data_IF_568620187295
#
_entry.id   IF_568620187295
#
_cell.length_a   1.000
_cell.length_b   1.000
_cell.length_c   1.000
_cell.angle_alpha   90.00
_cell.angle_beta   90.00
_cell.angle_gamma   90.00
#
_symmetry.space_group_name_H-M   'P 1'
#
loop_
_entity.id
_entity.type
_entity.pdbx_description
1 polymer ?
#
# COMPACT_ATOMS: atom_id res chain seq x y z
N UNK A 1 27.47 -30.61 15.09
CA UNK A 1 26.89 -30.85 13.88
C UNK A 1 25.42 -29.93 14.37
N UNK A 2 25.27 -28.91 13.85
CA UNK A 2 23.96 -28.07 14.31
C UNK A 2 23.05 -28.38 13.72
N UNK A 3 21.57 -28.48 13.86
CA UNK A 3 20.76 -28.91 13.19
C UNK A 3 19.99 -28.49 12.78
N UNK A 4 20.01 -28.05 11.17
CA UNK A 4 19.21 -26.88 10.82
C UNK A 4 17.77 -27.18 10.66
N UNK A 5 17.03 -27.05 11.30
CA UNK A 5 15.23 -26.75 10.93
C UNK A 5 15.20 -26.10 10.06
N UNK A 6 15.29 -27.01 8.41
CA UNK A 6 14.82 -26.90 7.46
C UNK A 6 12.41 -27.01 7.59
N UNK A 7 12.31 -25.97 7.78
CA UNK A 7 10.83 -25.22 7.74
C UNK A 7 10.26 -25.42 6.32
N UNK A 8 10.18 -26.58 5.41
CA UNK A 8 9.72 -26.45 4.20
C UNK A 8 8.88 -25.80 3.64
N UNK A 9 8.53 -24.93 2.68
CA UNK A 9 7.45 -24.37 2.29
C UNK A 9 5.68 -25.86 2.41
N UNK A 10 5.09 -25.16 3.19
CA UNK A 10 3.91 -25.63 3.41
C UNK A 10 3.49 -25.96 1.96
N UNK A 11 2.91 -26.49 1.18
CA UNK A 11 2.53 -26.78 -0.44
C UNK A 11 0.90 -26.47 -0.22
N UNK A 12 0.41 -25.40 -0.53
CA UNK A 12 -1.15 -25.16 -0.75
C UNK A 12 -1.26 -25.08 -2.25
N UNK A 13 -1.62 -26.50 -2.82
CA UNK A 13 -2.83 -26.26 -3.93
C UNK A 13 -3.89 -25.83 -3.92
N UNK A 14 -3.69 -24.83 -4.82
CA UNK A 14 -5.03 -24.53 -5.75
C UNK A 14 -5.11 -23.69 -7.10
N UNK A 15 -5.42 -24.81 -7.87
CA UNK A 15 -5.59 -23.80 -9.24
C UNK A 15 -6.34 -22.16 -9.78
N UNK A 16 -5.77 -21.80 -10.26
CA UNK A 16 -5.66 -20.83 -10.98
C UNK A 16 -5.41 -19.47 -9.73
N UNK A 17 -4.61 -19.66 -9.08
CA UNK A 17 -4.30 -18.52 -8.48
C UNK A 17 -3.50 -17.23 -9.13
N UNK A 18 -4.07 -16.46 -9.13
CA UNK A 18 -3.22 -15.25 -9.50
C UNK A 18 -1.52 -14.97 -8.96
N UNK A 19 -0.80 -14.95 -9.51
CA UNK A 19 0.81 -14.71 -8.65
C UNK A 19 0.48 -13.67 -7.62
N UNK A 20 1.21 -14.73 -6.27
CA UNK A 20 0.74 -13.95 -5.09
C UNK A 20 2.30 -12.80 -5.32
N UNK A 21 1.57 -11.50 -5.10
CA UNK A 21 2.97 -10.80 -5.44
C UNK A 21 3.75 -9.74 -3.72
N UNK A 22 4.76 -10.58 -3.10
CA UNK A 22 4.89 -10.19 -1.84
C UNK A 22 5.56 -8.35 -2.20
N UNK A 23 4.32 -7.28 -1.77
CA UNK A 23 4.77 -5.86 -1.59
C UNK A 23 6.07 -5.43 -0.97
N UNK A 24 6.61 -6.17 -0.02
CA UNK A 24 7.61 -6.05 0.60
C UNK A 24 8.63 -5.70 0.02
N UNK A 25 9.31 -6.97 -0.93
CA UNK A 25 10.54 -7.11 -2.04
C UNK A 25 9.97 -7.11 -3.31
N UNK A 26 8.76 -6.90 -3.96
CA UNK A 26 8.61 -7.46 -4.97
C UNK A 26 8.56 -8.70 -5.67
N UNK A 27 8.64 -9.57 -4.84
CA UNK A 27 8.75 -11.23 -5.03
C UNK A 27 7.92 -11.97 -5.49
N UNK A 28 7.83 -12.10 -6.37
CA UNK A 28 6.38 -13.39 -6.71
C UNK A 28 6.58 -14.36 -6.08
N UNK A 29 6.15 -15.34 -5.20
CA UNK A 29 5.97 -16.82 -4.74
C UNK A 29 5.39 -16.10 -3.21
N UNK A 30 5.60 -15.41 -2.59
CA UNK A 30 5.25 -15.33 -1.18
C UNK A 30 4.31 -14.26 -0.91
N UNK A 31 3.69 -14.24 0.08
CA UNK A 31 3.09 -13.06 0.99
C UNK A 31 4.09 -12.14 1.55
N UNK A 32 3.96 -10.59 1.98
CA UNK A 32 4.59 -9.49 2.70
C UNK A 32 4.64 -9.87 4.27
N UNK A 33 3.65 -10.88 4.65
CA UNK A 33 3.58 -11.46 6.15
C UNK A 33 4.61 -12.50 5.97
N UNK A 34 5.15 -13.69 5.10
CA UNK A 34 5.99 -14.11 4.93
C UNK A 34 7.52 -13.91 4.47
N UNK A 35 7.70 -12.66 4.09
CA UNK A 35 8.76 -12.10 3.95
C UNK A 35 9.73 -11.91 4.71
N UNK A 36 10.77 -12.67 4.14
CA UNK A 36 12.12 -12.29 5.05
C UNK A 36 13.07 -11.13 5.27
N UNK A 37 12.77 -10.79 4.08
CA UNK A 37 13.52 -9.43 3.89
C UNK A 37 12.97 -8.03 4.75
N UNK A 38 14.01 -7.47 5.24
CA UNK A 38 13.26 -6.25 6.11
C UNK A 38 12.17 -5.42 5.07
N UNK A 39 11.35 -4.67 6.13
CA UNK A 39 10.29 -3.72 5.38
C UNK A 39 10.96 -2.89 4.76
N UNK A 40 10.13 -2.84 3.67
CA UNK A 40 10.32 -1.74 2.77
C UNK A 40 10.53 -0.56 3.01
N UNK A 41 11.13 0.13 2.74
CA UNK A 41 11.29 1.66 2.92
C UNK A 41 10.04 2.50 2.44
N UNK A 42 9.14 3.62 2.80
CA UNK A 42 8.15 4.18 2.41
C UNK A 42 8.27 5.50 2.02
N UNK A 43 8.87 5.02 0.48
CA UNK A 43 9.62 5.71 -0.33
C UNK A 43 8.49 6.31 -1.31
N UNK A 44 9.08 7.22 -2.17
CA UNK A 44 7.73 7.87 -3.38
C UNK A 44 7.15 6.34 -4.02
N UNK A 45 7.75 5.66 -4.51
CA UNK A 45 7.75 4.62 -5.31
C UNK A 45 6.69 3.39 -4.28
N UNK A 46 6.73 3.34 -3.09
CA UNK A 46 6.07 2.61 -2.12
C UNK A 46 4.69 3.10 -2.03
N UNK A 47 4.38 4.74 -2.05
CA UNK A 47 3.75 5.46 -1.74
C UNK A 47 2.43 5.40 -3.25
N UNK A 48 3.17 5.76 -4.53
CA UNK A 48 2.85 5.35 -5.91
C UNK A 48 2.08 3.97 -5.67
N UNK A 49 2.57 2.80 -5.61
CA UNK A 49 2.01 1.38 -5.35
C UNK A 49 0.83 1.24 -4.80
N UNK A 50 0.97 2.38 -3.08
CA UNK A 50 -0.21 2.27 -2.56
C UNK A 50 -1.52 2.93 -3.50
N UNK A 51 -0.68 3.64 -3.81
CA UNK A 51 -2.25 5.42 -4.34
C UNK A 51 -3.06 4.20 -5.37
N UNK A 52 -2.25 3.70 -6.45
CA UNK A 52 -3.01 3.07 -7.20
C UNK A 52 -3.73 1.89 -6.96
N UNK A 53 -3.40 1.28 -5.88
CA UNK A 53 -4.42 -0.19 -5.24
C UNK A 53 -5.40 0.93 -4.71
N UNK A 54 -5.66 1.70 -3.92
CA UNK A 54 -6.22 2.65 -3.73
C UNK A 54 -7.58 2.94 -4.71
N UNK A 55 -6.97 3.68 -5.35
CA UNK A 55 -7.89 4.00 -6.92
C UNK A 55 -8.18 2.85 -7.39
N UNK A 56 -7.73 1.65 -7.68
CA UNK A 56 -8.52 0.63 -8.32
C UNK A 56 -9.42 -0.07 -7.17
N UNK A 57 -9.31 0.20 -5.87
CA UNK A 57 -10.46 0.20 -5.19
C UNK A 57 -12.06 0.20 -5.41
N UNK A 58 -11.25 2.15 -5.55
CA UNK A 58 -12.63 2.87 -5.66
C UNK A 58 -13.12 2.61 -7.20
N UNK A 59 -12.45 2.44 -7.87
CA UNK A 59 -12.90 1.65 -9.40
C UNK A 59 -13.91 0.21 -9.28
N UNK A 60 -13.93 -0.15 -7.93
CA UNK A 60 -14.69 -1.93 -7.62
C UNK A 60 -13.76 -2.71 -7.84
N UNK A 61 -12.77 -2.36 -7.98
CA UNK A 61 -11.81 -4.04 -8.31
C UNK A 61 -11.54 -4.73 -7.16
N UNK A 62 -11.94 -6.38 -7.44
CA UNK A 62 -11.79 -6.89 -6.40
C UNK A 62 -10.50 -7.53 -5.84
N UNK A 63 -9.63 -7.25 -4.64
CA UNK A 63 -8.63 -7.68 -4.41
C UNK A 63 -8.60 -9.26 -3.87
N UNK A 64 -7.11 -9.64 -3.77
CA UNK A 64 -6.37 -10.24 -2.88
C UNK A 64 -6.48 -9.70 -1.34
N UNK A 65 -5.87 -10.99 -0.75
CA UNK A 65 -5.75 -11.27 0.87
C UNK A 65 -4.49 -10.03 0.94
N UNK A 66 -3.12 -10.52 -0.19
CA UNK A 66 -2.46 -9.40 0.47
C UNK A 66 -1.97 -8.08 -0.36
N UNK A 67 -3.15 -7.76 -1.31
CA UNK A 67 -3.63 -6.18 -2.14
C UNK A 67 -4.21 -5.85 -0.39
N UNK A 68 -4.89 -6.50 0.26
CA UNK A 68 -5.84 -5.75 1.19
C UNK A 68 -5.27 -5.52 2.45
N UNK A 69 -3.63 -6.64 2.72
CA UNK A 69 -3.17 -6.48 3.82
C UNK A 69 -2.07 -4.86 3.96
N UNK A 70 -1.62 -5.05 2.49
CA UNK A 70 -1.20 -3.95 2.00
C UNK A 70 -1.52 -2.49 2.40
N UNK A 71 -2.79 -2.52 1.93
CA UNK A 71 -3.86 -1.17 2.07
C UNK A 71 -4.59 -0.94 3.49
N UNK A 72 -4.04 -1.51 4.31
CA UNK A 72 -4.38 -1.80 5.68
C UNK A 72 -3.97 -0.90 6.78
N UNK A 73 -2.47 -0.95 5.79
CA UNK A 73 -1.82 -0.08 6.87
C UNK A 73 -2.10 1.50 6.44
N UNK A 74 -2.57 1.88 7.54
CA UNK A 74 -3.33 3.19 7.84
C UNK A 74 -2.77 4.67 7.60
N UNK A 75 -1.27 4.82 7.17
CA UNK A 75 -1.20 5.96 7.71
C UNK A 75 -0.81 7.29 5.70
N UNK A 76 -2.10 5.95 5.28
CA UNK A 76 -2.11 6.82 3.84
C UNK A 76 -3.44 7.32 3.61
N UNK A 77 -4.36 7.54 4.21
CA UNK A 77 -5.41 8.38 4.44
C UNK A 77 -5.13 9.46 5.38
N UNK A 78 -4.34 9.43 6.26
CA UNK A 78 -3.83 10.54 6.94
C UNK A 78 -2.74 11.38 6.07
N UNK A 79 -1.95 10.95 4.79
CA UNK A 79 -1.53 11.77 3.90
C UNK A 79 -2.38 11.75 2.82
N UNK A 80 -3.34 11.60 2.25
CA UNK A 80 -4.14 12.13 1.28
C UNK A 80 -4.91 12.94 2.36
N UNK A 81 -6.16 12.74 3.45
CA UNK A 81 -6.27 13.92 3.95
C UNK A 81 -5.52 15.39 4.42
N UNK A 82 -4.62 14.91 5.11
CA UNK A 82 -3.38 16.38 4.80
C UNK A 82 -3.72 17.38 3.70
N UNK A 83 -3.01 16.38 2.22
CA UNK A 83 -3.15 17.11 1.26
C UNK A 83 -4.23 17.84 0.68
N UNK A 84 -5.41 17.02 1.08
CA UNK A 84 -6.64 17.24 0.99
C UNK A 84 -7.13 18.63 1.62
N UNK A 85 -7.14 18.57 2.55
CA UNK A 85 -7.33 19.94 3.48
C UNK A 85 -6.43 20.77 3.69
N UNK A 86 -4.91 20.49 3.02
CA UNK A 86 -4.27 21.30 2.78
C UNK A 86 -4.24 22.54 1.16
N UNK A 87 -5.10 21.55 0.31
CA UNK A 87 -5.85 22.59 -0.72
C UNK A 87 -7.05 22.42 -0.56
N UNK A 88 -7.82 22.10 -0.01
CA UNK A 88 -8.96 23.57 0.17
C UNK A 88 -8.94 24.40 1.08
N UNK A 89 -8.02 24.62 2.52
CA UNK A 89 -7.73 26.42 3.14
C UNK A 89 -6.99 26.91 1.87
N UNK A 90 -6.23 26.42 0.92
CA UNK A 90 -5.98 27.18 -0.08
C UNK A 90 -6.45 28.22 -1.08
N UNK A 91 -7.57 27.79 -1.18
CA UNK A 91 -9.11 27.85 -2.11
C UNK A 91 -9.69 28.90 -1.09
N UNK A 92 -10.40 28.81 0.57
CA UNK A 92 -10.39 30.35 1.28
C UNK A 92 -10.01 31.24 1.29
N UNK A 93 -8.44 31.22 1.11
CA UNK A 93 -7.38 32.23 1.91
C UNK A 93 -7.25 33.27 0.43
N UNK A 94 -7.62 32.85 -0.93
CA UNK A 94 -7.32 33.68 -1.90
C UNK A 94 -8.56 34.94 -2.25
N UNK A 95 -9.58 34.95 -1.39
CA UNK A 95 -10.69 36.21 -1.39
C UNK A 95 -10.71 36.84 -0.59
N UNK A 96 -9.73 37.63 -0.09
CA UNK A 96 -9.18 37.92 1.42
C UNK A 96 -8.15 39.31 1.39
N UNK A 97 -8.55 39.82 -0.36
CA UNK A 97 -7.73 41.10 -0.78
C UNK A 97 -8.07 41.89 -1.87
N UNK A 98 -9.43 42.37 -1.68
CA UNK A 98 -9.87 43.49 -1.68
C UNK A 98 -11.13 44.06 -0.94
N UNK A 99 -12.00 45.15 -0.23
CA UNK A 99 -11.84 46.15 -0.37
C UNK A 99 -11.78 47.34 0.51
N UNK A 100 -10.74 47.85 0.91
CA UNK A 100 -11.02 49.35 1.81
C UNK A 100 -10.04 50.33 1.24
N UNK A 101 -10.81 51.03 0.49
CA UNK A 101 -10.12 52.27 -0.22
C UNK A 101 -10.01 53.34 0.56
#
# INVERSE_FOLDING_TARGET
MSRQYTSGPSGNNLGKHRAVVCYNCKGEVHMSKQCTKPKRKRDEAWFKDKVLLVQAQANGQVFQEEELEFLADPRIAEAQSTQYVITNNAAYQANDLDVYD
#
